data_IF_307596296885
#
_entry.id   IF_307596296885
#
_cell.length_a   1.000
_cell.length_b   1.000
_cell.length_c   1.000
_cell.angle_alpha   90.00
_cell.angle_beta   90.00
_cell.angle_gamma   90.00
#
_symmetry.space_group_name_H-M   'P 1'
#
loop_
_entity.id
_entity.type
_entity.pdbx_description
1 polymer ?
#
# COMPACT_ATOMS: atom_id res chain seq x y z
N UNK A 1 -2.79 -31.89 3.10
CA UNK A 1 -2.03 -31.15 4.15
C UNK A 1 -1.86 -29.89 3.70
N UNK A 2 -0.79 -29.74 3.42
CA UNK A 2 0.01 -28.94 3.06
C UNK A 2 -0.62 -27.66 2.63
N UNK A 3 -1.74 -27.56 1.80
CA UNK A 3 -2.55 -26.06 1.84
C UNK A 3 -2.75 -25.40 2.66
N UNK A 4 -3.11 -25.87 3.94
CA UNK A 4 -3.82 -25.13 5.05
C UNK A 4 -2.58 -25.18 5.57
N UNK A 5 -1.45 -25.22 6.07
CA UNK A 5 -0.01 -24.96 6.20
C UNK A 5 0.44 -23.58 5.71
N UNK A 6 0.19 -23.60 4.17
CA UNK A 6 0.85 -22.72 3.87
C UNK A 6 0.74 -21.27 3.93
N UNK A 7 -1.09 -21.22 4.02
CA UNK A 7 -2.06 -20.55 4.26
C UNK A 7 -1.66 -20.14 5.79
N UNK A 8 -1.56 -20.87 7.26
CA UNK A 8 -1.60 -20.30 7.93
C UNK A 8 0.02 -19.47 8.23
N UNK A 9 1.36 -20.11 7.42
CA UNK A 9 2.39 -19.53 7.19
C UNK A 9 2.29 -18.28 6.95
N UNK A 10 2.08 -18.27 5.78
CA UNK A 10 1.50 -16.76 5.11
C UNK A 10 0.62 -15.24 5.86
N UNK A 11 -0.16 -15.99 6.85
CA UNK A 11 -1.02 -15.32 7.76
C UNK A 11 0.03 -14.89 9.01
N UNK A 12 0.81 -15.97 9.75
CA UNK A 12 1.83 -15.06 10.54
C UNK A 12 2.48 -14.32 9.94
N UNK A 13 3.26 -14.23 9.24
CA UNK A 13 4.10 -13.37 8.04
C UNK A 13 3.31 -12.18 8.16
N UNK A 14 2.22 -12.53 7.70
CA UNK A 14 1.48 -10.84 7.56
C UNK A 14 1.83 -9.87 8.80
N UNK A 15 1.73 -10.73 10.18
CA UNK A 15 1.89 -10.10 11.28
C UNK A 15 3.34 -9.36 11.77
N UNK A 16 3.81 -9.94 11.26
CA UNK A 16 5.97 -9.79 11.68
C UNK A 16 6.18 -8.15 11.01
N UNK A 17 6.50 -7.91 12.66
CA UNK A 17 6.93 -6.42 12.96
C UNK A 17 7.74 -5.67 11.99
N UNK A 18 8.48 -6.72 12.07
CA UNK A 18 10.10 -5.65 11.32
C UNK A 18 10.81 -6.72 10.09
N UNK A 19 11.92 -6.37 9.53
CA UNK A 19 12.21 -7.54 8.03
C UNK A 19 13.28 -8.28 9.03
N UNK A 20 13.84 -8.22 10.01
CA UNK A 20 15.14 -9.00 10.72
C UNK A 20 13.65 -10.15 11.47
N UNK A 21 12.29 -9.97 11.72
CA UNK A 21 11.60 -11.12 12.05
C UNK A 21 11.59 -11.76 10.95
N UNK A 22 11.16 -10.86 9.13
CA UNK A 22 11.02 -11.88 8.42
C UNK A 22 12.23 -12.88 8.00
N UNK A 23 13.32 -12.24 8.32
CA UNK A 23 14.01 -12.81 7.91
C UNK A 23 14.62 -14.19 8.78
N UNK A 24 13.98 -14.06 10.11
CA UNK A 24 14.56 -14.81 11.08
C UNK A 24 13.04 -16.31 10.77
N UNK A 25 12.44 -15.54 10.34
CA UNK A 25 11.09 -16.44 9.83
C UNK A 25 11.34 -17.22 8.69
N UNK A 26 11.67 -17.08 7.76
CA UNK A 26 12.33 -17.39 6.47
C UNK A 26 13.34 -18.86 6.57
N UNK A 27 14.04 -18.57 7.71
CA UNK A 27 15.28 -19.75 8.27
C UNK A 27 14.84 -20.63 9.15
N UNK A 28 13.47 -20.16 9.45
CA UNK A 28 12.73 -21.75 10.63
C UNK A 28 12.17 -22.98 9.79
N UNK A 29 11.69 -22.55 8.34
CA UNK A 29 11.79 -24.01 7.72
C UNK A 29 11.80 -23.75 6.25
N UNK A 30 11.78 -24.52 5.44
CA UNK A 30 11.80 -24.42 4.08
C UNK A 30 10.11 -24.22 3.92
N UNK A 31 8.99 -24.13 4.58
CA UNK A 31 8.09 -24.17 4.52
C UNK A 31 7.66 -22.38 4.36
N UNK A 32 8.76 -21.52 5.75
CA UNK A 32 8.67 -20.14 5.81
C UNK A 32 9.00 -19.48 4.75
N UNK A 33 10.13 -20.34 3.96
CA UNK A 33 10.67 -19.60 3.34
C UNK A 33 9.60 -19.81 1.81
N UNK A 34 9.23 -20.60 1.28
CA UNK A 34 8.35 -20.60 0.49
C UNK A 34 6.57 -19.56 0.79
N UNK A 35 6.52 -19.93 1.87
CA UNK A 35 5.06 -18.78 2.37
C UNK A 35 5.98 -17.17 2.16
N UNK A 36 7.24 -16.65 2.25
CA UNK A 36 7.69 -15.80 1.64
C UNK A 36 7.78 -15.40 0.36
N UNK A 37 8.20 -16.34 -0.30
CA UNK A 37 8.16 -16.92 -2.07
C UNK A 37 7.01 -16.51 -2.63
N UNK A 38 5.61 -16.89 -1.92
CA UNK A 38 4.44 -17.29 -3.19
C UNK A 38 3.70 -16.43 -1.75
N UNK A 39 4.05 -15.38 -0.80
CA UNK A 39 2.88 -13.78 -0.67
C UNK A 39 2.55 -13.06 -1.76
N UNK A 40 1.78 -12.61 -1.75
CA UNK A 40 1.31 -11.43 -3.45
C UNK A 40 1.02 -10.14 -2.27
N UNK A 41 1.19 -9.67 -1.16
CA UNK A 41 1.23 -8.63 -0.28
C UNK A 41 2.25 -9.27 0.93
N UNK A 42 2.64 -7.64 1.04
CA UNK A 42 3.62 -7.44 2.33
C UNK A 42 2.80 -7.63 3.71
N UNK A 43 3.96 -7.61 4.91
CA UNK A 43 3.09 -7.64 6.15
C UNK A 43 3.04 -5.80 6.28
N UNK A 44 2.18 -6.17 7.17
CA UNK A 44 1.25 -4.59 7.36
C UNK A 44 2.05 -4.11 8.33
N UNK A 45 2.97 -4.28 9.00
CA UNK A 45 3.48 -3.43 9.74
C UNK A 45 5.11 -2.80 9.87
N UNK A 46 5.26 -3.16 8.19
CA UNK A 46 6.57 -3.05 7.76
C UNK A 46 7.25 -1.94 7.21
N UNK A 47 5.69 -1.04 6.42
CA UNK A 47 5.36 -0.29 5.83
C UNK A 47 5.00 1.07 6.56
N UNK A 48 5.50 0.99 8.21
CA UNK A 48 5.50 2.21 9.14
C UNK A 48 6.92 2.59 9.02
N UNK A 49 7.59 1.76 9.11
CA UNK A 49 9.80 1.76 9.66
C UNK A 49 10.19 1.70 8.48
N UNK A 50 9.92 0.89 7.39
CA UNK A 50 11.25 0.60 6.12
C UNK A 50 10.08 1.12 5.21
N UNK A 51 11.18 1.91 3.92
CA UNK A 51 10.92 2.42 2.06
C UNK A 51 10.67 0.97 2.10
N UNK A 52 10.28 1.37 0.44
CA UNK A 52 9.43 0.26 -0.41
C UNK A 52 11.05 -0.42 -0.95
N UNK A 53 11.92 0.37 -1.06
CA UNK A 53 13.30 -0.17 -1.55
C UNK A 53 13.51 -1.40 -0.80
N UNK A 54 13.27 -1.15 0.13
CA UNK A 54 14.02 -2.33 1.77
C UNK A 54 13.04 -3.29 1.95
N UNK A 55 11.94 -3.51 1.31
CA UNK A 55 10.76 -4.27 1.32
C UNK A 55 10.61 -5.58 0.05
N UNK A 56 10.61 -4.89 -1.02
CA UNK A 56 10.59 -5.19 -2.35
C UNK A 56 11.53 -6.65 -2.44
N UNK A 57 12.91 -6.11 -2.33
CA UNK A 57 13.53 -7.33 -2.34
C UNK A 57 13.66 -8.85 -1.69
N UNK A 58 13.02 -8.41 -0.56
CA UNK A 58 12.35 -9.99 0.48
C UNK A 58 11.09 -10.68 -0.16
N UNK A 59 10.30 -9.64 -1.43
CA UNK A 59 9.60 -10.46 -1.37
C UNK A 59 9.12 -10.26 -3.47
N UNK A 60 9.51 -11.54 -3.55
CA UNK A 60 9.89 -11.52 -4.98
C UNK A 60 8.49 -11.87 -5.97
N UNK A 61 7.43 -12.18 -5.42
CA UNK A 61 6.29 -12.38 -6.12
C UNK A 61 5.17 -11.17 -5.41
N UNK A 62 5.65 -10.09 -4.95
CA UNK A 62 4.68 -8.94 -4.32
C UNK A 62 3.69 -8.46 -5.47
N UNK A 63 2.63 -8.71 -5.45
CA UNK A 63 1.77 -8.05 -6.35
C UNK A 63 0.97 -6.72 -6.18
N UNK A 64 1.00 -6.78 -4.44
CA UNK A 64 0.15 -5.83 -3.92
C UNK A 64 0.66 -5.20 -2.65
N UNK A 65 1.53 -3.63 -2.34
CA UNK A 65 2.00 -3.25 -1.83
C UNK A 65 1.35 -2.16 -0.91
N UNK A 66 0.80 -2.59 0.30
CA UNK A 66 -0.31 -1.97 1.15
C UNK A 66 0.62 -1.68 2.05
N UNK A 67 0.32 -0.37 2.25
CA UNK A 67 0.33 1.06 3.13
C UNK A 67 -0.25 1.19 3.86
N UNK A 68 0.07 0.64 5.30
CA UNK A 68 -1.03 0.77 6.42
C UNK A 68 -0.99 2.23 6.94
N UNK A 69 -0.03 3.41 6.86
CA UNK A 69 -0.57 4.57 7.54
C UNK A 69 0.75 5.37 6.57
N UNK A 70 0.61 6.95 6.84
CA UNK A 70 1.69 7.89 5.91
C UNK A 70 2.56 7.51 6.79
N UNK A 71 3.89 6.93 5.74
CA UNK A 71 5.24 6.55 6.01
C UNK A 71 6.17 7.58 5.10
N UNK A 72 6.79 8.51 6.48
CA UNK A 72 7.89 9.37 5.75
C UNK A 72 9.11 8.80 5.12
N UNK A 73 8.82 7.26 4.64
CA UNK A 73 9.75 7.26 3.92
C UNK A 73 9.56 6.02 2.55
N UNK A 74 8.17 7.00 1.93
CA UNK A 74 7.74 6.30 0.99
C UNK A 74 8.34 7.02 -0.44
N UNK A 75 9.91 6.85 -0.55
CA UNK A 75 10.33 7.30 -1.79
C UNK A 75 10.40 6.11 -2.76
N UNK A 76 10.76 5.81 -3.66
CA UNK A 76 11.21 4.59 -4.64
C UNK A 76 12.09 5.07 -5.55
N UNK A 77 13.12 5.04 -6.05
CA UNK A 77 14.17 5.65 -6.61
C UNK A 77 13.87 4.40 -8.18
N UNK A 78 13.28 3.35 -8.83
CA UNK A 78 13.02 3.22 -9.86
C UNK A 78 11.50 2.62 -9.94
N UNK A 79 10.75 3.53 -11.20
CA UNK A 79 9.33 2.70 -11.20
C UNK A 79 8.85 1.99 -12.55
N UNK A 80 9.79 1.09 -12.68
CA UNK A 80 9.52 -0.01 -13.61
C UNK A 80 8.74 -1.00 -12.95
N UNK A 81 8.95 -1.42 -11.60
CA UNK A 81 8.47 -2.93 -10.76
C UNK A 81 7.62 -2.80 -9.95
N UNK A 82 6.55 -1.62 -9.88
CA UNK A 82 5.80 -1.36 -8.65
C UNK A 82 4.68 -2.17 -9.10
N UNK A 83 4.19 -2.64 -7.89
CA UNK A 83 2.79 -3.56 -7.36
C UNK A 83 1.93 -2.26 -7.43
N UNK A 84 0.42 -3.25 -7.38
CA UNK A 84 -0.46 -2.31 -6.71
C UNK A 84 -0.17 -1.96 -6.02
N UNK A 85 -1.08 -0.19 -5.09
CA UNK A 85 -0.68 0.33 -3.76
C UNK A 85 -2.18 0.09 -3.11
N UNK A 86 -2.17 -0.42 -2.08
CA UNK A 86 -3.51 0.04 -1.14
C UNK A 86 -3.12 0.74 -0.06
N UNK A 87 -3.73 1.53 0.56
CA UNK A 87 -3.83 2.91 1.74
C UNK A 87 -4.20 2.47 2.65
N UNK A 88 -4.15 1.96 3.64
CA UNK A 88 -4.99 1.31 4.57
C UNK A 88 -5.62 2.93 5.83
N UNK A 89 -4.97 3.87 5.25
CA UNK A 89 -5.17 5.58 5.89
C UNK A 89 -3.91 5.91 5.66
N UNK A 90 -4.29 7.83 5.15
CA UNK A 90 -3.63 8.51 4.72
C UNK A 90 -4.03 9.67 5.31
N UNK A 91 -3.29 10.24 7.02
CA UNK A 91 -3.03 11.55 7.17
C UNK A 91 -1.78 11.75 7.82
N UNK A 92 -1.50 13.25 6.91
CA UNK A 92 -0.12 13.43 7.40
C UNK A 92 -0.63 14.73 8.62
N UNK A 93 -0.27 14.39 9.63
CA UNK A 93 0.12 15.22 10.77
C UNK A 93 1.16 15.99 10.86
N UNK A 94 2.31 15.51 10.17
CA UNK A 94 3.55 16.16 10.87
C UNK A 94 4.49 16.49 9.41
N UNK A 95 4.65 15.74 8.44
CA UNK A 95 5.00 16.54 6.89
C UNK A 95 4.55 15.75 5.62
N UNK A 96 4.13 16.80 4.64
CA UNK A 96 3.44 16.16 3.66
C UNK A 96 4.22 15.32 2.87
N UNK A 97 4.10 14.37 2.40
CA UNK A 97 4.44 13.84 1.79
C UNK A 97 4.67 14.22 0.09
N UNK A 98 5.79 13.81 -0.84
CA UNK A 98 5.64 14.29 -2.03
C UNK A 98 5.29 13.12 -3.05
N UNK A 99 4.93 11.92 -2.92
CA UNK A 99 4.29 10.98 -3.37
C UNK A 99 3.36 10.99 -4.33
N UNK A 100 1.94 12.20 -4.29
CA UNK A 100 1.34 12.36 -4.60
C UNK A 100 1.25 13.04 -5.73
N UNK A 101 2.48 13.85 -5.90
CA UNK A 101 2.33 14.85 -7.10
C UNK A 101 3.41 14.46 -8.01
N UNK A 102 3.12 12.35 -8.04
CA UNK A 102 4.24 11.52 -8.82
C UNK A 102 3.11 11.01 -9.39
N UNK A 103 2.76 10.21 -10.70
CA UNK A 103 2.18 10.10 -11.50
C UNK A 103 2.35 8.44 -10.97
N UNK A 104 3.92 8.12 -10.90
CA UNK A 104 4.54 7.01 -10.86
C UNK A 104 3.59 6.30 -9.25
N UNK A 105 3.14 6.69 -8.38
CA UNK A 105 2.63 6.39 -7.06
C UNK A 105 1.15 6.42 -7.70
N UNK A 106 0.50 7.58 -7.86
CA UNK A 106 -0.78 7.52 -7.70
C UNK A 106 -1.64 6.46 -8.86
N UNK A 107 -0.59 6.34 -9.75
CA UNK A 107 -1.08 5.69 -10.71
C UNK A 107 -1.30 4.20 -10.43
N UNK A 108 -0.81 3.71 -9.70
CA UNK A 108 -1.00 2.32 -8.76
C UNK A 108 -1.65 1.86 -7.86
N UNK A 109 -2.11 2.85 -6.75
CA UNK A 109 -2.98 2.81 -6.40
C UNK A 109 -4.26 2.38 -6.67
N UNK A 110 -4.98 1.40 -6.04
CA UNK A 110 -5.80 0.44 -6.15
C UNK A 110 -6.95 0.98 -5.55
N UNK A 111 -6.54 1.22 -3.84
CA UNK A 111 -7.29 1.49 -2.76
C UNK A 111 -6.90 2.03 -1.96
N UNK A 112 -7.33 3.49 -1.29
CA UNK A 112 -7.14 4.59 -0.56
C UNK A 112 -8.31 4.57 0.31
N UNK A 113 -8.06 4.74 1.76
CA UNK A 113 -8.37 5.94 2.61
C UNK A 113 -7.96 6.94 3.08
N UNK A 114 -8.40 8.11 3.00
CA UNK A 114 -7.70 8.82 2.79
C UNK A 114 -8.50 10.52 3.76
N UNK A 115 -7.96 11.28 4.49
CA UNK A 115 -8.80 12.01 5.61
C UNK A 115 -9.21 13.30 4.08
N UNK A 116 -10.57 13.80 4.81
CA UNK A 116 -11.14 14.49 3.72
C UNK A 116 -10.36 15.77 3.12
N UNK A 117 -9.89 16.38 4.10
CA UNK A 117 -8.55 18.14 4.02
C UNK A 117 -7.67 16.96 2.82
N UNK A 118 -6.88 16.25 3.20
CA UNK A 118 -6.01 15.80 1.89
C UNK A 118 -6.38 15.26 0.65
N UNK A 119 -7.51 14.39 0.68
CA UNK A 119 -8.12 14.09 -0.62
C UNK A 119 -8.36 15.33 -1.42
N UNK A 120 -8.63 16.40 -0.79
CA UNK A 120 -9.00 17.70 -1.37
C UNK A 120 -7.44 18.08 -2.32
N UNK A 121 -6.80 18.01 -1.79
CA UNK A 121 -5.31 18.18 -1.87
C UNK A 121 -4.41 17.56 -2.95
N UNK A 122 -4.91 16.57 -2.84
CA UNK A 122 -4.07 15.34 -3.98
C UNK A 122 -5.11 14.66 -5.18
N UNK A 123 -6.44 14.72 -4.71
CA UNK A 123 -7.39 14.01 -5.98
C UNK A 123 -7.69 15.10 -6.60
N UNK A 124 -8.13 16.34 -6.14
CA UNK A 124 -8.87 17.27 -7.26
C UNK A 124 -7.52 17.90 -7.61
N UNK A 125 -6.82 17.59 -7.29
CA UNK A 125 -5.10 18.40 -7.92
C UNK A 125 -4.30 17.51 -9.36
N UNK A 126 -4.88 15.90 -8.84
CA UNK A 126 -4.43 15.59 -9.82
C UNK A 126 -5.25 14.36 -10.39
N UNK A 127 -5.91 14.48 -10.72
CA UNK A 127 -7.26 13.38 -10.96
C UNK A 127 -7.04 12.23 -11.92
N UNK A 128 -6.48 12.69 -12.81
CA UNK A 128 -6.07 11.90 -13.87
C UNK A 128 -4.76 10.93 -13.46
N UNK A 129 -4.24 11.13 -12.71
CA UNK A 129 -2.84 10.39 -11.95
C UNK A 129 -3.59 8.50 -11.32
N UNK A 130 -5.04 9.08 -10.95
CA UNK A 130 -5.68 7.80 -10.63
C UNK A 130 -6.06 6.69 -11.40
N UNK A 131 -5.06 6.29 -12.26
CA UNK A 131 -5.91 5.58 -13.58
C UNK A 131 -6.00 3.97 -13.27
N UNK A 132 -5.89 3.42 -11.96
CA UNK A 132 -6.21 2.53 -11.18
C UNK A 132 -7.17 1.98 -9.81
N UNK A 133 -7.58 3.57 -9.77
CA UNK A 133 -8.47 3.80 -8.38
C UNK A 133 -9.76 3.00 -8.53
N UNK A 134 -10.15 1.96 -8.01
CA UNK A 134 -11.46 1.38 -7.46
C UNK A 134 -11.78 1.51 -6.68
N UNK A 135 -11.51 1.42 -5.44
CA UNK A 135 -12.00 2.29 -3.74
C UNK A 135 -11.13 3.61 -3.84
N UNK A 136 -12.06 4.78 -2.90
CA UNK A 136 -11.80 5.66 -2.43
C UNK A 136 -12.96 5.35 -0.92
N UNK A 137 -11.87 5.81 0.35
CA UNK A 137 -12.47 6.05 1.31
C UNK A 137 -12.04 7.50 1.80
N UNK A 138 -12.91 7.87 1.70
CA UNK A 138 -13.01 9.63 2.84
C UNK A 138 -12.98 9.20 4.15
N UNK A 139 -12.54 9.95 4.80
CA UNK A 139 -12.25 9.96 6.36
C UNK A 139 -12.85 11.43 6.50
N UNK A 140 -13.30 11.28 7.31
CA UNK A 140 -13.47 13.20 8.43
C UNK A 140 -13.90 14.30 7.14
N UNK A 141 -15.17 14.64 6.96
CA UNK A 141 -15.93 16.06 6.80
C UNK A 141 -15.00 16.41 5.73
N UNK A 142 -15.76 15.78 3.84
CA UNK A 142 -15.27 16.42 3.24
C UNK A 142 -16.89 17.37 2.49
N UNK A 143 -16.62 18.28 2.17
CA UNK A 143 -17.83 19.34 1.55
C UNK A 143 -18.29 18.61 0.50
N UNK A 144 -19.79 18.38 0.56
CA UNK A 144 -20.76 17.63 -0.44
C UNK A 144 -20.46 17.54 -1.88
N UNK A 145 -19.98 19.13 -2.04
CA UNK A 145 -20.08 19.25 -3.62
C UNK A 145 -17.80 18.84 -3.97
N UNK A 146 -17.43 19.03 -3.07
CA UNK A 146 -16.06 17.97 -3.52
C UNK A 146 -16.31 16.67 -3.57
N UNK A 147 -16.92 16.17 -2.93
CA UNK A 147 -17.51 14.46 -2.74
C UNK A 147 -18.25 14.42 -4.34
N UNK A 148 -19.17 15.23 -4.87
CA UNK A 148 -19.42 14.63 -6.49
C UNK A 148 -18.89 14.94 -7.45
N UNK A 149 -17.52 15.87 -7.35
CA UNK A 149 -16.37 15.88 -8.24
C UNK A 149 -15.72 14.26 -8.28
N UNK A 150 -15.32 13.58 -6.89
CA UNK A 150 -14.84 12.43 -6.86
C UNK A 150 -15.53 11.46 -7.09
N UNK A 151 -16.76 11.21 -7.36
CA UNK A 151 -17.79 10.67 -8.41
C UNK A 151 -18.07 10.57 -9.86
N UNK A 152 -17.27 11.41 -9.98
CA UNK A 152 -17.01 11.97 -11.63
C UNK A 152 -15.78 10.69 -12.24
N UNK A 153 -14.73 10.24 -11.19
CA UNK A 153 -13.72 9.63 -11.57
C UNK A 153 -14.04 8.42 -12.03
N UNK A 154 -13.47 7.97 -13.51
CA UNK A 154 -14.35 7.04 -14.73
C UNK A 154 -13.69 5.76 -13.80
N UNK A 155 -12.28 5.40 -13.11
CA UNK A 155 -11.89 4.12 -12.61
C UNK A 155 -13.01 3.44 -11.12
N UNK A 156 -13.75 4.54 -10.68
CA UNK A 156 -14.10 4.25 -9.31
C UNK A 156 -14.92 3.43 -9.65
N UNK A 157 -15.15 1.98 -8.47
CA UNK A 157 -16.48 1.18 -8.55
C UNK A 157 -17.65 1.89 -7.92
N UNK A 158 -19.10 2.08 -8.57
CA UNK A 158 -20.30 2.60 -7.73
C UNK A 158 -20.88 1.63 -6.98
#
# INVERSE_FOLDING_TARGET
MTHLENVFLKNVLLYLPTLKDVGRFAQVSKSCEEAINTIYVNPYELTIHHSFDEIIPLFPNLQTFYVRRCSSRLYKITANDIPLIEVGGWNEQSKQTQVFNTKWFCSKIRKIRIDGYYCKKVIEKHPNYFIQLQELVVMNGIDINALIQLFELPTLKK
#
